data_IF_242067558921
#
_entry.id   IF_242067558921
#
_cell.length_a   1.000
_cell.length_b   1.000
_cell.length_c   1.000
_cell.angle_alpha   90.00
_cell.angle_beta   90.00
_cell.angle_gamma   90.00
#
_symmetry.space_group_name_H-M   'P 1'
#
loop_
_entity.id
_entity.type
_entity.pdbx_description
1 polymer ?
#
# COMPACT_ATOMS: atom_id res chain seq x y z
N UNK A 1 -28.15 -0.74 24.28
CA UNK A 1 -27.27 -0.74 23.72
C UNK A 1 -26.90 -0.94 22.34
N UNK A 2 -27.03 0.57 21.81
CA UNK A 2 -26.35 0.29 20.33
C UNK A 2 -25.43 -0.44 20.17
N UNK A 3 -25.77 -1.08 19.03
CA UNK A 3 -24.27 -1.91 18.31
C UNK A 3 -23.40 -1.12 17.84
N UNK A 4 -21.98 -0.79 18.22
CA UNK A 4 -21.18 -0.26 17.77
C UNK A 4 -20.94 -0.32 16.23
N UNK A 5 -21.20 0.28 15.49
CA UNK A 5 -20.46 0.11 14.03
C UNK A 5 -19.55 -0.20 13.68
N UNK A 6 -18.61 -1.19 14.03
CA UNK A 6 -17.38 -1.82 13.69
C UNK A 6 -16.79 -1.50 12.18
N UNK A 7 -16.31 -0.36 12.41
CA UNK A 7 -16.24 -0.08 11.03
C UNK A 7 -14.74 -0.74 10.74
N UNK A 8 -14.32 -1.16 9.52
CA UNK A 8 -13.54 -2.13 8.48
C UNK A 8 -12.46 -1.00 8.47
N UNK A 9 -11.86 -0.33 9.09
CA UNK A 9 -10.11 0.25 9.09
C UNK A 9 -9.72 -0.35 9.88
N UNK A 10 -7.87 -0.12 9.33
CA UNK A 10 -6.81 -1.00 9.69
C UNK A 10 -6.35 -1.76 8.84
N UNK A 11 -7.28 -2.52 7.77
CA UNK A 11 -7.02 -4.10 6.90
C UNK A 11 -5.96 -3.19 5.99
N UNK A 12 -5.98 -2.08 5.19
CA UNK A 12 -4.75 -1.48 4.40
C UNK A 12 -3.85 -1.31 4.70
N UNK A 13 -4.13 -0.67 6.56
CA UNK A 13 -2.27 -0.79 6.79
C UNK A 13 -1.72 -2.11 6.83
N UNK A 14 -2.62 -2.96 7.61
CA UNK A 14 -1.98 -4.62 7.81
C UNK A 14 -1.56 -4.84 6.30
N UNK A 15 -1.96 -4.67 5.14
CA UNK A 15 -2.11 -5.57 3.60
C UNK A 15 -0.54 -4.57 3.30
N UNK A 16 -0.63 -3.09 3.46
CA UNK A 16 0.56 -2.17 3.53
C UNK A 16 1.72 -2.34 3.82
N UNK A 17 2.03 -2.64 5.10
CA UNK A 17 2.90 -3.72 6.02
C UNK A 17 3.61 -4.68 5.54
N UNK A 18 2.68 -5.68 5.45
CA UNK A 18 2.90 -7.00 4.71
C UNK A 18 3.63 -7.09 3.53
N UNK A 19 3.71 -5.78 2.64
CA UNK A 19 3.72 -5.83 1.13
C UNK A 19 5.11 -5.41 1.19
N UNK A 20 5.21 -3.81 2.21
CA UNK A 20 6.37 -3.52 2.59
C UNK A 20 7.55 -4.19 3.43
N UNK A 21 7.35 -4.74 4.21
CA UNK A 21 8.04 -6.17 4.58
C UNK A 21 8.90 -7.03 3.75
N UNK A 22 7.66 -7.80 2.78
CA UNK A 22 7.95 -8.62 1.88
C UNK A 22 8.70 -7.47 0.57
N UNK A 23 8.86 -6.47 0.26
CA UNK A 23 9.41 -5.82 -0.79
C UNK A 23 10.91 -5.71 -0.20
N UNK A 24 11.23 -4.99 1.47
CA UNK A 24 12.40 -4.92 2.00
C UNK A 24 13.26 -6.03 1.94
N UNK A 25 12.69 -7.22 2.06
CA UNK A 25 13.69 -8.52 1.97
C UNK A 25 14.28 -9.18 0.19
N UNK A 26 13.12 -8.78 -0.77
CA UNK A 26 13.35 -8.70 -2.19
C UNK A 26 14.52 -7.69 -2.59
N UNK A 27 15.22 -7.65 -1.83
CA UNK A 27 16.89 -6.70 -2.32
C UNK A 27 17.34 -8.24 -3.71
N UNK A 28 16.97 -7.53 -4.43
CA UNK A 28 17.44 -8.72 -5.69
C UNK A 28 18.71 -7.71 -6.04
N UNK A 29 19.66 -7.72 -5.91
CA UNK A 29 21.09 -7.29 -6.74
C UNK A 29 21.47 -7.90 -7.63
N UNK A 30 21.02 -8.24 -8.51
CA UNK A 30 21.08 -8.88 -9.52
C UNK A 30 23.14 -7.95 -10.34
N UNK A 31 24.12 -8.96 -9.98
CA UNK A 31 25.40 -8.85 -10.39
C UNK A 31 25.69 -8.57 -11.64
N UNK A 32 25.22 -8.44 -12.77
CA UNK A 32 25.62 -9.45 -14.03
C UNK A 32 27.27 -8.86 -14.41
N UNK A 33 27.94 -10.28 -14.25
CA UNK A 33 28.88 -10.22 -14.15
C UNK A 33 29.43 -11.26 -15.74
N UNK A 34 29.39 -10.00 -16.65
CA UNK A 34 29.70 -10.99 -17.72
C UNK A 34 30.45 -10.41 -18.91
N UNK A 35 31.63 -10.90 -18.59
CA UNK A 35 33.06 -11.19 -19.94
C UNK A 35 32.49 -11.95 -20.88
N UNK A 36 33.21 -11.54 -22.43
CA UNK A 36 32.84 -12.53 -23.78
C UNK A 36 32.00 -11.84 -24.79
N UNK A 37 32.56 -11.98 -25.87
CA UNK A 37 32.78 -11.67 -26.80
C UNK A 37 31.88 -11.77 -28.36
N UNK A 38 30.84 -11.90 -28.30
CA UNK A 38 30.02 -13.14 -29.67
C UNK A 38 28.00 -12.64 -29.73
N UNK A 39 27.92 -11.84 -30.41
CA UNK A 39 26.64 -11.84 -30.68
C UNK A 39 25.61 -12.22 -29.79
N UNK A 40 25.53 -13.32 -29.48
CA UNK A 40 24.27 -14.48 -28.82
C UNK A 40 24.79 -13.82 -27.54
N UNK A 41 25.76 -13.76 -26.62
CA UNK A 41 25.87 -13.15 -25.72
C UNK A 41 25.63 -11.64 -25.11
N UNK A 42 25.53 -10.70 -26.46
CA UNK A 42 24.43 -9.59 -26.26
C UNK A 42 23.28 -9.42 -25.82
N UNK A 43 22.42 -9.92 -26.34
CA UNK A 43 21.01 -10.28 -25.67
C UNK A 43 21.18 -10.82 -24.35
N UNK A 44 21.64 -11.73 -24.20
CA UNK A 44 22.04 -12.36 -22.85
C UNK A 44 22.39 -11.19 -21.50
N UNK A 45 23.27 -10.21 -22.47
CA UNK A 45 23.75 -9.09 -21.22
C UNK A 45 22.60 -8.00 -21.52
N UNK A 46 21.88 -7.75 -22.32
CA UNK A 46 21.04 -6.63 -22.56
C UNK A 46 19.57 -7.36 -21.66
N UNK A 47 19.53 -9.05 -21.66
CA UNK A 47 18.30 -9.20 -20.70
C UNK A 47 18.56 -9.80 -19.47
N UNK A 48 19.71 -9.57 -19.15
CA UNK A 48 20.22 -9.33 -17.71
C UNK A 48 20.46 -7.59 -17.45
N UNK A 49 20.59 -6.74 -18.00
CA UNK A 49 20.50 -5.68 -17.28
C UNK A 49 19.03 -4.81 -17.63
N UNK A 50 17.84 -5.79 -18.20
CA UNK A 50 16.91 -5.14 -18.56
C UNK A 50 15.73 -5.81 -17.39
N UNK A 51 16.56 -7.44 -16.88
CA UNK A 51 15.87 -7.32 -15.27
C UNK A 51 16.66 -6.81 -14.29
N UNK A 52 17.88 -6.48 -14.35
CA UNK A 52 18.63 -5.62 -13.38
C UNK A 52 17.72 -4.34 -13.23
N UNK A 53 17.31 -3.45 -14.25
CA UNK A 53 16.56 -1.94 -14.03
C UNK A 53 14.80 -2.63 -13.54
N UNK A 54 14.49 -3.90 -14.11
CA UNK A 54 13.03 -4.20 -13.25
C UNK A 54 13.33 -4.28 -11.85
N UNK A 55 13.95 -5.41 -11.14
CA UNK A 55 14.61 -5.99 -10.02
C UNK A 55 14.95 -4.47 -9.18
N UNK A 56 15.41 -3.35 -9.47
CA UNK A 56 15.91 -2.26 -8.92
C UNK A 56 14.70 -1.18 -8.86
N UNK A 57 13.87 -0.67 -9.88
CA UNK A 57 12.08 -0.31 -9.95
C UNK A 57 11.73 -0.86 -8.95
N UNK A 58 11.56 -2.31 -8.86
CA UNK A 58 10.31 -2.96 -8.14
C UNK A 58 10.23 -1.86 -6.89
N UNK A 59 11.05 -2.25 -6.11
CA UNK A 59 11.00 -1.99 -4.60
C UNK A 59 10.33 -0.79 -4.19
N UNK A 60 10.72 0.56 -5.22
CA UNK A 60 10.44 1.83 -5.43
C UNK A 60 9.21 1.97 -5.60
N UNK A 61 8.24 1.36 -6.51
CA UNK A 61 7.42 1.25 -6.76
C UNK A 61 6.18 0.51 -6.05
N UNK A 62 6.35 -0.29 -5.12
CA UNK A 62 6.16 -1.11 -4.11
C UNK A 62 5.86 -0.14 -2.72
N UNK A 63 6.94 0.61 -2.59
CA UNK A 63 7.12 1.70 -1.34
C UNK A 63 6.16 2.62 -1.68
N UNK A 64 5.73 3.26 -2.84
CA UNK A 64 5.09 4.23 -3.40
C UNK A 64 3.77 3.33 -3.16
N UNK A 65 3.11 2.59 -3.61
CA UNK A 65 1.85 2.14 -3.34
C UNK A 65 1.54 1.72 -2.02
N UNK A 66 2.42 1.47 -1.29
CA UNK A 66 1.97 0.97 0.34
C UNK A 66 2.11 2.18 1.03
N UNK A 67 2.61 3.29 0.37
CA UNK A 67 2.49 4.60 1.20
C UNK A 67 1.00 5.35 0.46
N UNK A 68 0.61 5.10 -0.60
CA UNK A 68 -0.46 5.57 -1.45
C UNK A 68 -1.74 5.02 -0.06
N UNK A 69 -1.73 3.20 -0.20
CA UNK A 69 -2.29 2.91 0.55
C UNK A 69 -2.70 3.04 2.25
N UNK A 70 -1.38 3.79 3.01
CA UNK A 70 -1.61 3.96 3.75
C UNK A 70 -2.31 5.38 3.91
N UNK A 71 -1.98 6.29 3.01
CA UNK A 71 -3.33 7.82 2.80
C UNK A 71 -4.39 7.18 2.20
N UNK A 72 -5.05 6.67 1.78
CA UNK A 72 -6.19 6.17 1.90
C UNK A 72 -7.21 5.77 2.62
N UNK A 73 -6.46 4.71 3.77
CA UNK A 73 -6.94 4.50 4.46
C UNK A 73 -6.79 5.74 6.01
N UNK A 74 -6.12 6.60 5.62
CA UNK A 74 -6.40 7.60 7.12
C UNK A 74 -7.80 8.80 6.70
N UNK A 75 -7.75 8.87 4.99
CA UNK A 75 -8.98 9.47 4.45
C UNK A 75 -10.19 8.69 5.09
N UNK A 76 -10.13 7.16 4.53
CA UNK A 76 -11.26 6.37 5.19
C UNK A 76 -11.46 6.73 6.63
N UNK A 77 -10.66 6.43 7.38
CA UNK A 77 -10.78 6.95 9.27
C UNK A 77 -11.44 8.14 9.06
N UNK A 78 -10.77 9.16 8.61
CA UNK A 78 -11.30 10.70 8.46
C UNK A 78 -12.88 10.86 8.28
N UNK A 79 -13.71 9.76 7.38
CA UNK A 79 -14.54 9.92 7.00
C UNK A 79 -15.89 9.38 7.55
N UNK A 80 -15.40 8.06 8.15
CA UNK A 80 -15.93 7.22 9.32
C UNK A 80 -16.16 7.89 10.30
N UNK A 81 -15.16 8.22 11.08
CA UNK A 81 -15.64 9.61 12.35
C UNK A 81 -16.37 10.79 11.49
N UNK A 82 -16.25 11.47 10.44
CA UNK A 82 -17.17 12.08 10.43
C UNK A 82 -18.90 11.77 10.25
N UNK A 83 -18.85 10.40 9.80
CA UNK A 83 -20.12 9.90 9.69
C UNK A 83 -20.64 9.61 10.94
N UNK A 84 -19.68 8.90 11.84
CA UNK A 84 -19.78 8.87 13.32
C UNK A 84 -20.41 9.80 14.00
N UNK A 85 -20.00 11.50 13.91
CA UNK A 85 -20.51 12.52 14.60
C UNK A 85 -21.35 12.89 13.82
N UNK A 86 -21.74 12.71 12.33
CA UNK A 86 -23.01 13.59 12.17
C UNK A 86 -24.11 12.36 12.63
N UNK A 87 -24.01 11.02 12.71
CA UNK A 87 -24.88 9.71 13.51
C UNK A 87 -25.34 10.38 14.77
N UNK A 88 -24.24 10.63 15.59
CA UNK A 88 -24.20 11.27 16.93
C UNK A 88 -25.13 12.59 17.10
N UNK A 89 -24.96 13.80 16.29
CA UNK A 89 -25.70 15.03 16.25
C UNK A 89 -26.87 14.74 16.10
N UNK A 90 -27.38 14.18 14.96
CA UNK A 90 -28.48 13.09 14.43
C UNK A 90 -29.33 12.94 15.37
N UNK A 91 -28.80 11.87 16.24
CA UNK A 91 -29.83 11.43 17.56
C UNK A 91 -29.94 12.08 18.41
N UNK A 92 -28.76 12.97 18.96
CA UNK A 92 -29.22 14.22 19.76
C UNK A 92 -30.11 15.17 19.29
N UNK A 93 -30.53 15.29 18.13
CA UNK A 93 -31.16 16.27 17.84
C UNK A 93 -32.58 15.47 17.60
N UNK A 94 -32.68 14.38 17.69
CA UNK A 94 -33.97 13.79 17.80
C UNK A 94 -34.40 13.36 19.25
N UNK A 95 -33.89 13.71 20.06
CA UNK A 95 -33.78 13.17 21.88
C UNK A 95 -34.21 14.73 22.15
N UNK A 96 -33.86 15.79 21.88
CA UNK A 96 -34.26 17.20 21.77
C UNK A 96 -34.96 17.33 21.59
N UNK A 97 -36.32 16.79 20.61
CA UNK A 97 -37.21 17.61 19.97
C UNK A 97 -38.53 16.95 20.20
N UNK A 98 -37.72 15.60 21.41
CA UNK A 98 -38.88 14.43 21.41
C UNK A 98 -39.22 14.97 23.01
N UNK A 99 -38.49 15.79 23.50
CA UNK A 99 -39.26 16.17 24.90
C UNK A 99 -39.79 17.95 24.96
#
# INVERSE_FOLDING_TARGET
MAKKIQLPSGRLAEHANVIQATTNTLKLQPKPNVSYSTGSAQQLVESAMAFAQMTTSMPTAFQKDTANLKQVEKAFVASEKALGDRLHQGIAWMEHKNK
#
